data_IF_598863885994
#
_entry.id   IF_598863885994
#
_cell.length_a   1.000
_cell.length_b   1.000
_cell.length_c   1.000
_cell.angle_alpha   90.00
_cell.angle_beta   90.00
_cell.angle_gamma   90.00
#
_symmetry.space_group_name_H-M   'P 1'
#
loop_
_entity.id
_entity.type
_entity.pdbx_description
1 polymer ?
#
# COMPACT_ATOMS: atom_id res chain seq x y z
N UNK A 1 29.18 -22.20 27.06
CA UNK A 1 28.92 -21.78 25.41
C UNK A 1 29.09 -20.14 25.09
N UNK A 2 30.07 -19.26 24.93
CA UNK A 2 29.97 -18.24 24.64
C UNK A 2 30.17 -17.62 23.19
N UNK A 3 29.54 -18.02 22.26
CA UNK A 3 29.92 -18.01 20.85
C UNK A 3 30.46 -16.46 20.31
N UNK A 4 31.67 -16.35 20.03
CA UNK A 4 32.07 -14.81 19.94
C UNK A 4 30.85 -14.34 18.50
N UNK A 5 30.39 -14.99 18.13
CA UNK A 5 29.82 -14.85 16.65
C UNK A 5 28.65 -14.12 16.74
N UNK A 6 27.84 -14.99 17.58
CA UNK A 6 26.40 -14.30 18.23
C UNK A 6 26.75 -13.08 19.05
N UNK A 7 27.82 -13.03 19.71
CA UNK A 7 28.18 -11.27 20.45
C UNK A 7 28.22 -10.59 19.15
N UNK A 8 28.95 -10.60 18.09
CA UNK A 8 28.87 -9.39 17.16
C UNK A 8 28.09 -9.41 16.19
N UNK A 9 27.14 -10.16 15.86
CA UNK A 9 25.80 -10.49 15.50
C UNK A 9 25.14 -9.40 15.93
N UNK A 10 24.59 -9.57 17.29
CA UNK A 10 23.73 -8.88 18.19
C UNK A 10 24.33 -7.58 18.22
N UNK A 11 25.66 -6.99 18.23
CA UNK A 11 26.37 -6.00 18.30
C UNK A 11 26.13 -5.14 16.46
N UNK A 12 26.42 -5.98 15.78
CA UNK A 12 25.90 -5.16 14.33
C UNK A 12 24.55 -4.91 14.22
N UNK A 13 23.64 -6.01 14.74
CA UNK A 13 21.86 -5.39 14.72
C UNK A 13 21.37 -4.12 15.71
N UNK A 14 22.47 -4.49 16.43
CA UNK A 14 22.23 -2.97 17.07
C UNK A 14 22.50 -1.69 16.63
N UNK A 15 23.84 -1.51 16.59
CA UNK A 15 24.64 -0.59 15.81
C UNK A 15 23.46 0.19 14.24
N UNK A 16 23.08 -0.87 13.72
CA UNK A 16 22.32 -0.71 12.04
C UNK A 16 20.63 -0.41 12.78
N UNK A 17 20.34 -0.81 13.82
CA UNK A 17 19.11 -0.04 14.33
C UNK A 17 19.15 1.51 15.08
N UNK A 18 20.48 1.42 15.95
CA UNK A 18 20.50 3.09 16.70
C UNK A 18 20.78 3.64 15.09
N UNK A 19 21.64 3.63 13.88
CA UNK A 19 21.85 4.26 12.67
C UNK A 19 20.36 4.90 11.97
N UNK A 20 19.29 3.46 11.89
CA UNK A 20 18.53 3.96 11.10
C UNK A 20 17.37 4.74 11.88
N UNK A 21 17.33 4.97 13.56
CA UNK A 21 16.67 5.55 14.16
C UNK A 21 17.17 7.25 14.01
N UNK A 22 18.83 7.88 13.82
CA UNK A 22 18.87 8.80 13.49
C UNK A 22 18.84 9.31 12.00
N UNK A 23 18.77 8.71 11.01
CA UNK A 23 18.31 9.05 9.80
C UNK A 23 16.66 9.57 9.29
N UNK A 24 15.90 9.44 10.99
CA UNK A 24 14.37 9.70 10.61
C UNK A 24 13.74 11.14 10.31
N UNK A 25 13.00 11.67 9.04
CA UNK A 25 13.10 12.64 8.97
C UNK A 25 12.31 13.66 10.21
N UNK A 26 13.10 14.75 10.22
CA UNK A 26 11.95 15.76 10.90
C UNK A 26 11.07 16.62 10.16
N UNK A 27 9.79 16.01 10.82
CA UNK A 27 8.47 17.01 10.65
C UNK A 27 8.74 18.26 11.06
N UNK A 28 8.69 19.25 10.01
CA UNK A 28 8.34 20.65 10.50
C UNK A 28 7.01 20.83 10.62
N UNK A 29 6.14 21.33 11.44
CA UNK A 29 5.13 22.22 11.67
C UNK A 29 4.52 23.14 10.79
N UNK A 30 4.00 22.81 9.67
CA UNK A 30 4.09 24.09 8.89
C UNK A 30 2.49 25.19 9.43
N UNK A 31 2.69 26.20 9.55
CA UNK A 31 1.89 27.34 10.53
C UNK A 31 0.55 27.51 9.44
N UNK A 32 -0.48 27.80 9.29
CA UNK A 32 -1.75 28.19 8.82
C UNK A 32 -1.96 29.54 9.15
N UNK A 33 -1.83 30.14 7.90
CA UNK A 33 -2.73 31.80 7.74
C UNK A 33 -4.10 31.80 7.91
N UNK A 34 -4.60 32.44 8.58
CA UNK A 34 -6.21 32.74 8.85
C UNK A 34 -6.58 33.61 7.75
N UNK A 35 -7.76 33.17 6.31
CA UNK A 35 -8.16 33.51 5.81
C UNK A 35 -9.08 32.31 5.45
N UNK A 36 -10.62 32.44 5.62
CA UNK A 36 -11.67 31.43 5.70
C UNK A 36 -12.22 31.26 4.16
N UNK A 37 -10.86 30.80 3.39
CA UNK A 37 -11.22 30.14 2.06
C UNK A 37 -11.23 29.35 1.46
N UNK A 38 -11.78 28.99 0.48
CA UNK A 38 -12.08 27.92 -0.01
C UNK A 38 -12.04 27.77 -1.37
N UNK A 39 -10.71 27.05 -1.89
CA UNK A 39 -10.10 27.34 -3.42
C UNK A 39 -10.98 25.83 -4.29
N UNK A 40 -11.63 26.02 -5.22
CA UNK A 40 -12.00 24.97 -5.60
C UNK A 40 -11.28 25.19 -7.34
N UNK A 41 -11.08 24.21 -8.02
CA UNK A 41 -10.09 24.17 -9.14
C UNK A 41 -11.26 22.98 -10.03
N UNK A 42 -11.01 23.88 -11.37
CA UNK A 42 -12.30 22.91 -12.26
C UNK A 42 -11.82 23.02 -13.74
N UNK A 43 -12.65 22.45 -14.57
CA UNK A 43 -12.33 22.31 -15.67
C UNK A 43 -14.03 22.44 -16.34
N UNK A 44 -13.83 23.65 -17.68
CA UNK A 44 -15.07 23.65 -18.65
C UNK A 44 -15.65 22.30 -18.60
N UNK A 45 -15.19 21.39 -19.50
CA UNK A 45 -15.64 19.88 -19.95
C UNK A 45 -15.07 19.01 -18.62
N UNK A 46 -15.50 19.44 -17.85
CA UNK A 46 -15.40 18.21 -16.45
C UNK A 46 -17.08 17.76 -16.27
N UNK A 47 -17.51 16.96 -16.21
CA UNK A 47 -19.05 16.01 -16.04
C UNK A 47 -18.78 16.50 -14.10
N UNK A 48 -18.34 15.71 -13.85
CA UNK A 48 -17.96 15.63 -12.07
C UNK A 48 -17.59 17.09 -12.03
N UNK A 49 -16.80 18.40 -12.29
CA UNK A 49 -16.50 19.51 -11.90
C UNK A 49 -18.47 20.17 -12.18
N UNK A 50 -19.22 20.06 -12.98
CA UNK A 50 -20.67 20.67 -13.02
C UNK A 50 -20.95 20.27 -11.68
N UNK A 51 -21.11 18.84 -10.96
CA UNK A 51 -21.93 18.81 -10.34
C UNK A 51 -21.47 19.25 -8.82
N UNK A 52 -19.79 19.53 -8.78
CA UNK A 52 -19.64 20.08 -7.31
C UNK A 52 -20.21 21.13 -7.66
N UNK A 53 -19.78 22.21 -8.47
CA UNK A 53 -20.28 23.48 -9.01
C UNK A 53 -21.37 23.65 -8.65
N UNK A 54 -22.63 22.82 -8.77
CA UNK A 54 -23.73 22.83 -8.39
C UNK A 54 -24.06 22.77 -7.09
N UNK A 55 -23.37 21.58 -6.24
CA UNK A 55 -23.61 21.53 -4.72
C UNK A 55 -22.69 22.50 -3.90
N UNK A 56 -21.49 23.46 -4.48
CA UNK A 56 -20.43 24.38 -4.23
C UNK A 56 -21.61 25.37 -3.91
N UNK A 57 -23.02 25.79 -4.50
CA UNK A 57 -24.03 26.95 -4.49
C UNK A 57 -24.68 26.53 -3.20
N UNK A 58 -25.13 25.27 -3.06
CA UNK A 58 -25.59 25.20 -1.62
C UNK A 58 -24.78 25.06 -0.32
N UNK A 59 -23.45 24.63 -0.55
CA UNK A 59 -22.11 25.18 0.57
C UNK A 59 -22.15 26.72 0.73
N UNK A 60 -22.19 26.89 -0.20
CA UNK A 60 -21.92 28.76 -0.39
C UNK A 60 -23.46 29.66 0.59
N UNK A 61 -24.35 29.04 0.46
CA UNK A 61 -25.69 28.96 1.08
C UNK A 61 -25.68 28.67 2.55
N UNK A 62 -25.50 27.31 3.13
CA UNK A 62 -24.76 26.78 4.26
C UNK A 62 -24.47 27.53 5.05
N UNK A 63 -22.88 27.92 4.63
CA UNK A 63 -21.72 28.74 5.02
C UNK A 63 -21.46 29.85 4.76
N UNK A 64 -22.29 30.83 5.18
CA UNK A 64 -21.72 32.49 4.52
C UNK A 64 -20.43 33.02 4.94
N UNK A 65 -19.72 32.33 5.82
CA UNK A 65 -18.68 32.34 6.50
C UNK A 65 -17.18 31.89 5.75
N UNK A 66 -17.68 31.39 5.16
CA UNK A 66 -16.71 30.86 4.00
C UNK A 66 -16.73 31.69 2.57
N UNK A 67 -15.23 31.90 2.29
CA UNK A 67 -15.81 32.64 0.56
C UNK A 67 -14.76 31.48 -0.43
N UNK A 68 -15.78 31.25 -1.12
CA UNK A 68 -15.12 30.11 -2.34
C UNK A 68 -15.07 30.49 -3.86
N UNK A 69 -13.63 30.60 -3.67
CA UNK A 69 -13.08 31.08 -5.04
C UNK A 69 -12.83 29.75 -6.13
N UNK A 70 -13.03 30.29 -7.64
CA UNK A 70 -13.07 29.26 -8.16
C UNK A 70 -12.45 29.29 -9.42
N UNK A 71 -11.12 28.22 -9.54
CA UNK A 71 -9.92 28.51 -10.37
C UNK A 71 -10.30 27.69 -11.87
N UNK A 72 -10.67 27.99 -12.91
CA UNK A 72 -10.09 27.08 -14.30
C UNK A 72 -9.44 27.02 -14.93
N UNK A 73 -8.52 25.58 -14.90
CA UNK A 73 -7.61 25.22 -15.00
C UNK A 73 -7.59 25.30 -16.40
N UNK A 74 -8.30 25.31 -17.09
CA UNK A 74 -8.19 25.42 -18.63
C UNK A 74 -7.04 26.81 -18.86
N UNK A 75 -7.40 27.96 -18.18
CA UNK A 75 -6.30 29.17 -18.34
C UNK A 75 -4.67 28.17 -17.58
N UNK A 76 -3.52 28.85 -17.96
CA UNK A 76 -2.40 28.18 -17.94
C UNK A 76 -2.10 28.92 -16.53
N UNK A 77 -2.37 29.93 -15.98
CA UNK A 77 -2.14 30.53 -14.68
C UNK A 77 -2.62 30.04 -13.46
N UNK A 78 -3.71 29.44 -13.83
CA UNK A 78 -4.48 28.51 -12.67
C UNK A 78 -4.26 27.17 -12.93
N UNK A 79 -3.57 26.64 -13.70
CA UNK A 79 -2.88 25.41 -13.62
C UNK A 79 -1.76 25.58 -13.18
N UNK A 80 -0.90 26.46 -13.34
CA UNK A 80 0.38 26.32 -13.00
C UNK A 80 0.04 27.30 -11.24
N UNK A 81 -1.45 27.82 -10.56
CA UNK A 81 -1.62 27.68 -9.36
C UNK A 81 -2.27 26.44 -8.50
N UNK A 82 -2.36 25.91 -9.20
CA UNK A 82 -2.92 24.66 -8.81
C UNK A 82 -1.66 23.76 -8.34
N UNK A 83 -0.68 23.47 -8.78
CA UNK A 83 0.78 22.97 -9.17
C UNK A 83 1.18 23.08 -7.85
N UNK A 84 1.46 24.32 -7.64
CA UNK A 84 1.57 25.61 -6.25
C UNK A 84 1.25 25.00 -4.64
N UNK A 85 -0.16 24.85 -4.80
CA UNK A 85 -0.97 23.86 -4.24
C UNK A 85 -0.71 22.61 -3.92
N UNK A 86 -0.31 22.15 -4.69
CA UNK A 86 0.05 20.39 -4.49
C UNK A 86 1.46 20.48 -4.32
N UNK A 87 2.22 21.05 -4.46
CA UNK A 87 3.81 21.22 -4.21
C UNK A 87 3.80 21.53 -2.96
N UNK A 88 2.92 22.41 -2.53
CA UNK A 88 3.37 22.85 -1.02
C UNK A 88 2.41 21.77 0.35
N UNK A 89 2.08 20.69 -0.80
CA UNK A 89 1.09 19.30 0.07
C UNK A 89 1.44 18.38 0.18
N UNK A 90 3.14 18.51 -1.05
CA UNK A 90 3.62 17.04 -1.14
C UNK A 90 3.18 16.48 -2.10
N UNK A 91 2.09 16.25 -2.65
CA UNK A 91 1.40 16.47 -3.69
C UNK A 91 2.55 16.03 -4.89
N UNK A 92 2.71 15.02 -5.51
CA UNK A 92 3.02 15.30 -6.96
C UNK A 92 2.41 14.85 -7.86
N UNK A 93 1.48 15.97 -8.50
CA UNK A 93 0.70 16.07 -9.45
C UNK A 93 1.35 15.64 -10.81
N UNK A 94 1.73 14.63 -11.31
CA UNK A 94 2.04 13.66 -12.42
C UNK A 94 0.84 14.00 -13.44
N UNK A 95 -0.44 14.05 -13.12
CA UNK A 95 -1.40 14.72 -13.34
C UNK A 95 -2.81 15.39 -12.54
N UNK A 96 -2.85 16.45 -13.83
CA UNK A 96 -3.66 17.97 -12.82
C UNK A 96 -5.03 17.04 -13.13
N UNK A 97 -5.78 16.47 -11.53
CA UNK A 97 -7.06 16.00 -11.38
C UNK A 97 -7.80 16.79 -11.00
N UNK A 98 -9.18 16.91 -11.49
CA UNK A 98 -10.22 18.17 -11.12
C UNK A 98 -11.62 16.87 -11.58
N UNK A 99 -12.13 18.03 -10.42
CA UNK A 99 -12.60 18.71 -9.75
C UNK A 99 -11.52 18.75 -8.63
N UNK A 100 -11.08 19.61 -7.75
CA UNK A 100 -9.82 19.47 -6.64
C UNK A 100 -10.27 20.76 -5.51
N UNK A 101 -10.10 20.87 -4.59
CA UNK A 101 -11.08 21.61 -3.84
C UNK A 101 -9.83 21.73 -2.40
N UNK A 102 -9.58 22.63 -2.36
CA UNK A 102 -8.63 22.98 -0.63
C UNK A 102 -9.58 23.54 0.31
N UNK A 103 -9.72 23.64 1.42
CA UNK A 103 -9.98 24.26 2.54
C UNK A 103 -9.09 24.33 3.84
N UNK A 104 -8.57 24.96 3.75
CA UNK A 104 -7.00 25.35 5.30
C UNK A 104 -5.79 24.33 4.77
N UNK A 105 -5.50 23.54 5.73
CA UNK A 105 -4.76 22.21 5.63
C UNK A 105 -5.48 21.29 4.60
N UNK A 106 -6.41 21.03 4.36
CA UNK A 106 -7.31 20.01 3.94
C UNK A 106 -7.42 20.31 2.59
N UNK A 107 -7.48 18.80 1.82
CA UNK A 107 -7.69 18.56 0.41
C UNK A 107 -8.49 17.80 0.28
N UNK A 108 -9.51 18.09 -1.00
CA UNK A 108 -10.84 17.05 -1.44
C UNK A 108 -10.81 17.05 -2.92
N UNK A 109 -10.63 15.76 -3.30
CA UNK A 109 -10.10 15.08 -4.57
C UNK A 109 -11.23 14.61 -5.65
N UNK A 110 -11.48 14.86 -6.43
CA UNK A 110 -12.60 14.65 -7.28
C UNK A 110 -14.17 14.40 -6.88
N UNK A 111 -15.25 14.57 -7.42
CA UNK A 111 -16.44 14.75 -7.00
C UNK A 111 -17.20 13.43 -7.31
N UNK A 112 -18.13 12.66 -6.96
CA UNK A 112 -18.97 11.54 -7.13
C UNK A 112 -20.11 11.79 -7.16
N UNK A 113 -20.79 11.85 -5.91
CA UNK A 113 -22.33 12.40 -5.48
C UNK A 113 -21.98 13.46 -4.48
N UNK A 114 -23.34 13.80 -4.09
CA UNK A 114 -23.32 14.63 -2.49
C UNK A 114 -23.51 13.55 -1.56
N UNK A 115 -24.18 12.25 -1.37
CA UNK A 115 -23.92 11.51 -0.26
C UNK A 115 -22.65 10.99 -0.05
N UNK A 116 -21.34 10.94 -1.06
CA UNK A 116 -20.54 10.27 -1.07
C UNK A 116 -19.33 11.55 -0.54
N UNK A 117 -18.83 12.13 -1.75
CA UNK A 117 -17.67 13.19 -1.95
C UNK A 117 -18.24 14.33 -1.16
N UNK A 118 -19.56 14.41 -1.70
CA UNK A 118 -20.25 16.13 -0.68
C UNK A 118 -20.28 15.81 0.73
N UNK A 119 -20.29 14.54 1.55
CA UNK A 119 -20.85 14.71 2.49
C UNK A 119 -18.83 14.36 3.18
N UNK A 120 -18.07 14.01 2.36
CA UNK A 120 -16.55 14.49 2.99
C UNK A 120 -16.06 15.84 2.82
N UNK A 121 -16.61 16.54 2.07
CA UNK A 121 -16.21 17.98 1.42
C UNK A 121 -17.08 18.95 2.85
N UNK A 122 -18.11 18.58 3.21
CA UNK A 122 -19.09 18.77 4.06
C UNK A 122 -18.61 18.78 5.47
N UNK A 123 -18.23 18.08 5.86
CA UNK A 123 -17.23 17.30 7.10
C UNK A 123 -16.29 17.99 7.02
N UNK A 124 -15.10 18.06 6.12
CA UNK A 124 -14.10 18.69 5.91
C UNK A 124 -14.32 20.41 6.43
N UNK A 125 -15.37 20.64 5.75
CA UNK A 125 -15.74 22.32 6.03
C UNK A 125 -15.86 22.37 7.87
N UNK A 126 -16.64 21.90 8.26
CA UNK A 126 -16.95 21.51 9.67
C UNK A 126 -15.72 21.78 10.81
N UNK A 127 -14.58 20.38 10.20
CA UNK A 127 -13.40 20.45 10.73
C UNK A 127 -12.76 21.35 10.49
N UNK A 128 -12.47 22.57 9.76
CA UNK A 128 -11.61 23.54 9.37
C UNK A 128 -12.40 24.74 10.19
N UNK A 129 -14.02 24.97 9.87
CA UNK A 129 -14.33 25.98 10.68
C UNK A 129 -14.33 25.89 12.67
N UNK A 130 -14.41 24.58 12.51
CA UNK A 130 -14.72 24.67 14.51
C UNK A 130 -13.16 24.46 15.20
N UNK A 131 -12.56 24.60 14.25
CA UNK A 131 -10.98 24.41 14.58
C UNK A 131 -10.55 22.71 15.19
N UNK A 132 -10.89 21.79 14.79
CA UNK A 132 -10.84 20.58 15.31
C UNK A 132 -10.52 19.61 14.56
N UNK A 133 -9.06 19.50 14.60
CA UNK A 133 -8.96 17.87 13.84
C UNK A 133 -9.14 16.61 14.51
N UNK A 134 -9.97 17.12 15.19
CA UNK A 134 -10.46 15.89 16.29
C UNK A 134 -12.20 15.40 15.55
N UNK A 135 -12.30 16.22 14.70
CA UNK A 135 -13.80 15.68 13.88
C UNK A 135 -13.60 14.53 12.49
N UNK A 136 -12.30 14.42 12.39
CA UNK A 136 -12.00 13.46 11.27
C UNK A 136 -11.54 12.02 11.92
N UNK A 137 -11.45 11.86 13.44
CA UNK A 137 -11.12 10.78 13.77
C UNK A 137 -12.48 9.93 14.37
N UNK A 138 -13.58 9.67 14.24
CA UNK A 138 -14.26 8.58 14.00
C UNK A 138 -15.18 8.32 12.80
N UNK A 139 -15.65 8.77 11.72
CA UNK A 139 -16.55 8.41 10.44
C UNK A 139 -15.87 9.18 9.55
N UNK A 140 -15.19 9.80 9.26
CA UNK A 140 -14.29 10.29 7.83
C UNK A 140 -14.09 9.41 7.02
N UNK A 141 -14.62 9.13 5.96
CA UNK A 141 -13.44 8.70 4.73
C UNK A 141 -12.48 9.50 4.24
N UNK A 142 -10.75 9.32 5.12
CA UNK A 142 -10.26 9.53 4.84
C UNK A 142 -9.41 8.54 3.64
N UNK A 143 -9.55 9.67 2.21
CA UNK A 143 -8.76 9.01 1.33
C UNK A 143 -7.24 8.87 1.53
N UNK A 144 -7.21 8.94 2.73
CA UNK A 144 -5.13 8.14 3.44
C UNK A 144 -5.75 6.89 3.89
N UNK A 145 -6.49 6.39 3.12
CA UNK A 145 -5.81 4.53 3.23
C UNK A 145 -4.50 4.68 2.35
N UNK A 146 -3.39 5.58 2.78
CA UNK A 146 -2.23 4.92 3.05
C UNK A 146 -2.32 3.68 3.72
N UNK A 147 -2.26 2.67 2.55
CA UNK A 147 -2.46 0.97 2.90
C UNK A 147 -1.03 1.16 3.81
N UNK A 148 -1.03 1.43 5.30
CA UNK A 148 -0.09 0.82 6.19
C UNK A 148 -0.70 -0.44 6.12
N UNK A 149 -0.13 -1.47 5.76
CA UNK A 149 0.03 -2.89 5.58
C UNK A 149 0.63 -3.13 6.62
N UNK A 150 -0.08 -3.70 7.72
CA UNK A 150 0.29 -3.56 9.30
C UNK A 150 1.00 -5.32 9.26
N UNK A 151 2.08 -5.71 9.33
CA UNK A 151 2.81 -7.04 8.78
C UNK A 151 3.05 -6.88 10.32
N UNK A 152 2.20 -8.13 11.03
CA UNK A 152 2.56 -8.89 12.14
C UNK A 152 3.79 -8.74 12.92
N UNK A 153 5.31 -8.76 12.03
CA UNK A 153 6.47 -8.59 12.57
C UNK A 153 7.03 -7.73 12.03
N UNK A 154 6.45 -6.20 10.85
CA UNK A 154 7.33 -5.67 10.57
C UNK A 154 7.09 -4.34 11.00
N UNK A 155 5.79 -4.25 11.70
CA UNK A 155 4.85 -3.06 12.21
C UNK A 155 4.58 -2.31 10.71
N UNK A 156 3.85 -0.89 10.65
CA UNK A 156 3.55 -0.31 10.00
C UNK A 156 4.63 0.41 8.93
N UNK A 157 4.59 0.05 7.66
CA UNK A 157 5.25 0.29 6.58
C UNK A 157 4.75 1.27 5.43
N UNK A 158 5.15 2.15 5.25
CA UNK A 158 4.44 3.08 4.41
C UNK A 158 5.09 2.87 3.04
N UNK A 159 4.29 2.42 1.71
CA UNK A 159 4.86 2.07 0.69
C UNK A 159 5.37 2.90 -0.24
N UNK A 160 4.92 4.27 -0.04
CA UNK A 160 5.42 5.58 -0.54
C UNK A 160 6.93 5.28 -0.61
N UNK A 161 7.65 5.43 0.71
CA UNK A 161 9.13 5.80 1.18
C UNK A 161 10.09 5.09 0.47
N UNK A 162 9.58 3.14 0.06
CA UNK A 162 10.84 2.44 -0.19
C UNK A 162 10.61 2.94 -1.79
N UNK A 163 11.97 2.66 -2.71
CA UNK A 163 12.01 2.51 -4.04
C UNK A 163 11.12 1.33 -4.41
N UNK A 164 10.27 1.39 -5.50
CA UNK A 164 9.53 0.11 -6.49
C UNK A 164 10.12 -1.24 -6.29
N UNK A 165 11.73 -1.37 -7.21
CA UNK A 165 12.59 -2.67 -6.75
C UNK A 165 12.62 -2.82 -5.63
N UNK A 166 13.15 -2.30 -4.45
CA UNK A 166 12.74 -2.90 -2.90
C UNK A 166 11.89 -2.90 -2.18
N UNK A 167 10.92 -2.40 -3.00
CA UNK A 167 9.07 -3.42 -2.36
C UNK A 167 9.15 -4.67 -3.21
N UNK A 168 9.18 -4.60 -4.45
CA UNK A 168 9.38 -5.64 -5.06
C UNK A 168 10.01 -6.92 -4.29
N UNK A 169 11.33 -6.63 -4.07
CA UNK A 169 11.74 -7.98 -3.34
C UNK A 169 11.27 -8.31 -2.27
N UNK A 170 11.03 -7.04 -1.29
CA UNK A 170 10.55 -7.22 0.18
C UNK A 170 9.25 -7.97 -0.09
N UNK A 171 8.31 -7.73 -0.73
CA UNK A 171 6.95 -8.36 -1.00
C UNK A 171 7.30 -9.76 -1.16
N UNK A 172 7.85 -10.15 -2.15
CA UNK A 172 8.38 -11.03 -2.68
C UNK A 172 8.92 -12.28 -2.05
N UNK A 173 9.69 -11.81 -1.39
CA UNK A 173 10.57 -12.52 -0.58
C UNK A 173 9.46 -12.91 0.76
N UNK A 174 8.93 -12.07 1.23
CA UNK A 174 8.16 -12.53 2.25
C UNK A 174 6.19 -13.29 1.57
N UNK A 175 6.10 -13.16 0.82
CA UNK A 175 5.05 -13.98 0.38
C UNK A 175 5.56 -15.19 -0.19
N UNK A 176 6.79 -15.53 -0.71
CA UNK A 176 8.03 -17.14 -0.35
C UNK A 176 7.66 -17.44 0.88
N UNK A 177 8.30 -16.98 1.32
CA UNK A 177 8.29 -17.54 3.08
C UNK A 177 7.32 -17.33 3.83
N UNK A 178 6.15 -17.53 2.86
CA UNK A 178 5.04 -17.69 3.67
C UNK A 178 4.32 -18.72 4.42
N UNK A 179 4.68 -18.72 5.80
CA UNK A 179 4.56 -19.85 6.75
C UNK A 179 3.39 -20.81 6.52
N UNK A 180 2.00 -20.43 5.92
CA UNK A 180 1.04 -21.04 5.70
C UNK A 180 0.90 -22.11 4.60
N UNK A 181 1.76 -21.60 3.61
CA UNK A 181 1.49 -22.37 2.66
C UNK A 181 2.76 -23.77 2.78
N UNK A 182 3.96 -23.26 3.47
CA UNK A 182 4.95 -24.37 3.57
C UNK A 182 4.25 -25.65 4.36
N UNK A 183 3.44 -25.43 5.75
CA UNK A 183 3.43 -26.11 6.36
C UNK A 183 1.94 -27.06 6.28
N UNK A 184 0.98 -26.12 5.83
CA UNK A 184 0.08 -27.19 5.34
C UNK A 184 -0.26 -27.66 4.05
N UNK A 185 1.53 -27.61 2.91
CA UNK A 185 1.60 -28.57 2.19
C UNK A 185 2.10 -29.87 3.26
N UNK A 186 3.18 -29.68 3.87
CA UNK A 186 3.44 -31.09 4.73
C UNK A 186 2.73 -31.38 5.50
N UNK A 187 1.46 -30.95 6.18
CA UNK A 187 0.94 -31.66 6.74
C UNK A 187 -0.06 -32.37 6.05
N UNK A 188 -0.27 -32.06 4.65
CA UNK A 188 -1.24 -32.02 3.58
C UNK A 188 -0.96 -33.89 2.96
N UNK A 189 0.92 -33.38 2.63
CA UNK A 189 1.50 -34.36 1.97
C UNK A 189 1.29 -35.47 2.74
N UNK A 190 1.74 -35.32 4.11
CA UNK A 190 1.52 -36.71 5.23
C UNK A 190 -0.04 -36.94 5.57
N UNK A 191 -1.27 -36.53 5.75
CA UNK A 191 -2.28 -37.03 5.37
C UNK A 191 -2.44 -37.98 4.12
N UNK A 192 -2.40 -37.32 2.91
CA UNK A 192 -2.85 -37.49 1.32
C UNK A 192 -2.07 -39.26 1.65
N UNK A 193 -0.87 -39.35 2.21
CA UNK A 193 -0.18 -40.50 2.58
C UNK A 193 -0.62 -41.71 2.89
N UNK A 194 -1.75 -41.15 3.81
CA UNK A 194 -2.54 -41.91 4.95
C UNK A 194 -3.92 -42.34 4.55
N UNK A 195 -4.49 -41.32 4.01
CA UNK A 195 -5.66 -41.64 3.46
C UNK A 195 -6.09 -41.69 2.15
N UNK A 196 -6.69 -42.65 1.59
CA UNK A 196 -7.20 -43.06 0.11
C UNK A 196 -8.51 -42.69 0.17
N UNK A 197 -9.32 -41.87 0.46
CA UNK A 197 -10.57 -41.65 0.49
C UNK A 197 -10.88 -39.99 -0.14
N UNK A 198 -12.00 -40.06 -0.48
CA UNK A 198 -12.93 -38.73 -0.98
C UNK A 198 -12.76 -37.58 -0.11
N UNK A 199 -12.41 -37.77 1.36
CA UNK A 199 -11.98 -36.60 2.20
C UNK A 199 -10.66 -36.01 1.67
N UNK A 200 -10.16 -37.17 0.83
CA UNK A 200 -8.44 -35.85 0.69
C UNK A 200 -9.17 -34.55 -0.40
N UNK A 201 -9.86 -35.26 -1.75
CA UNK A 201 -10.64 -34.39 -2.67
C UNK A 201 -10.95 -33.06 -1.86
N UNK A 202 -11.99 -33.16 -0.76
CA UNK A 202 -12.41 -31.67 -0.29
C UNK A 202 -11.14 -31.13 0.44
N UNK A 203 -10.51 -31.66 1.30
CA UNK A 203 -9.91 -31.48 1.67
C UNK A 203 -8.56 -30.42 1.20
N UNK A 204 -7.88 -30.99 0.01
CA UNK A 204 -7.43 -30.50 -1.46
C UNK A 204 -8.40 -29.52 -1.73
N UNK A 205 -9.52 -29.55 -2.15
CA UNK A 205 -10.46 -28.19 -2.31
C UNK A 205 -9.56 -27.29 -1.23
N UNK A 206 -10.43 -27.51 -0.48
CA UNK A 206 -10.34 -26.22 0.79
C UNK A 206 -8.99 -25.67 0.78
N UNK A 207 -7.77 -26.51 1.51
CA UNK A 207 -6.51 -25.61 1.42
C UNK A 207 -6.14 -24.75 0.05
N UNK A 208 -6.15 -25.62 -1.08
CA UNK A 208 -6.00 -24.73 -2.16
C UNK A 208 -6.91 -23.53 -2.70
N UNK A 209 -8.04 -23.29 -1.89
CA UNK A 209 -8.74 -22.67 -1.76
C UNK A 209 -8.43 -20.96 -0.70
N UNK A 210 -7.94 -21.48 0.36
CA UNK A 210 -7.44 -20.68 0.95
C UNK A 210 -6.05 -20.42 0.52
N UNK A 211 -5.28 -21.46 -0.16
CA UNK A 211 -3.69 -20.81 -0.21
C UNK A 211 -4.00 -19.53 -1.36
N UNK A 212 -4.84 -20.05 -2.59
CA UNK A 212 -5.04 -18.27 -3.49
C UNK A 212 -5.59 -17.62 -2.82
N UNK A 213 -6.15 -17.54 -1.82
CA UNK A 213 -6.79 -16.27 -1.25
C UNK A 213 -6.34 -15.46 -0.25
N UNK A 214 -4.82 -16.31 0.64
CA UNK A 214 -3.44 -15.42 1.10
C UNK A 214 -2.68 -15.27 0.23
N UNK A 215 -2.10 -15.84 -0.80
CA UNK A 215 -1.26 -15.62 -1.68
C UNK A 215 -1.86 -14.38 -2.73
N UNK A 216 -3.30 -14.36 -2.90
CA UNK A 216 -3.41 -13.26 -3.68
C UNK A 216 -3.34 -11.71 -2.89
N UNK A 217 -3.41 -11.56 -2.03
CA UNK A 217 -3.34 -10.94 -1.13
C UNK A 217 -2.13 -9.78 -1.40
N UNK A 218 -0.92 -10.10 -1.21
CA UNK A 218 0.37 -9.37 -1.69
C UNK A 218 0.61 -9.05 -3.02
N UNK A 219 0.38 -10.15 -4.16
CA UNK A 219 0.12 -9.54 -5.58
C UNK A 219 -0.78 -8.04 -5.93
N UNK A 220 -1.85 -8.28 -5.04
CA UNK A 220 -2.93 -7.62 -5.32
C UNK A 220 -3.01 -6.00 -5.20
N UNK A 221 -1.93 -5.80 -3.77
CA UNK A 221 -1.61 -5.02 -3.07
C UNK A 221 -0.28 -4.24 -3.86
N UNK A 222 0.85 -4.80 -4.80
CA UNK A 222 2.09 -4.27 -5.23
C UNK A 222 1.20 -3.95 -6.75
N UNK A 223 0.35 -4.87 -7.00
CA UNK A 223 0.04 -4.08 -8.54
C UNK A 223 -0.83 -3.04 -8.49
N UNK A 224 -1.59 -3.27 -7.50
CA UNK A 224 -2.43 -1.72 -7.36
C UNK A 224 -1.42 -0.51 -7.11
N UNK A 225 -0.18 -0.92 -6.35
CA UNK A 225 0.91 0.31 -6.00
C UNK A 225 1.23 0.52 -7.26
N UNK A 226 1.81 -0.17 -8.04
CA UNK A 226 2.40 0.15 -9.44
C UNK A 226 1.07 0.80 -10.19
N UNK A 227 0.10 0.43 -10.71
CA UNK A 227 -1.20 1.18 -11.22
C UNK A 227 -0.98 2.59 -10.07
N UNK A 228 -1.35 3.39 -9.20
CA UNK A 228 -0.79 4.35 -8.71
C UNK A 228 -0.10 4.90 -8.80
N UNK A 229 1.32 4.22 -9.21
CA UNK A 229 2.42 5.11 -9.62
C UNK A 229 2.71 5.91 -11.21
N UNK A 230 1.40 5.62 -11.58
CA UNK A 230 1.24 5.40 -13.41
C UNK A 230 2.88 5.76 -13.95
N UNK A 231 3.39 4.13 -13.89
CA UNK A 231 4.72 3.89 -14.25
C UNK A 231 4.32 3.71 -16.24
N UNK A 232 5.23 3.40 -17.10
CA UNK A 232 5.50 3.68 -18.31
C UNK A 232 5.66 1.71 -18.16
N UNK A 233 4.72 1.22 -19.60
CA UNK A 233 4.39 -0.13 -19.58
C UNK A 233 5.62 -1.14 -19.41
N UNK A 234 7.08 -0.70 -19.55
CA UNK A 234 8.54 -1.46 -19.78
C UNK A 234 8.36 -1.37 -18.02
N UNK A 235 8.50 -0.48 -17.39
CA UNK A 235 8.74 -0.49 -15.83
C UNK A 235 8.11 -1.33 -15.01
N UNK A 236 6.23 -0.87 -15.43
CA UNK A 236 5.04 -1.83 -15.05
C UNK A 236 5.70 -3.68 -14.58
N UNK A 237 5.75 -3.69 -16.20
CA UNK A 237 5.78 -5.12 -16.28
C UNK A 237 7.28 -5.45 -15.31
N UNK A 238 8.30 -4.67 -15.49
CA UNK A 238 9.98 -5.23 -14.74
C UNK A 238 9.64 -5.04 -13.62
N UNK A 239 8.69 -4.87 -12.59
CA UNK A 239 8.83 -4.65 -11.36
C UNK A 239 7.84 -5.94 -11.06
N UNK A 240 7.03 -6.21 -12.00
CA UNK A 240 6.32 -7.88 -11.79
C UNK A 240 7.18 -8.48 -12.14
N UNK A 241 7.88 -8.82 -12.93
CA UNK A 241 8.85 -10.05 -13.18
C UNK A 241 9.52 -9.92 -11.99
N UNK A 242 10.50 -9.20 -12.04
CA UNK A 242 11.09 -8.90 -10.27
C UNK A 242 10.39 -9.82 -8.94
N UNK A 243 9.37 -8.96 -9.21
CA UNK A 243 8.67 -9.86 -7.78
C UNK A 243 8.65 -11.33 -8.10
N UNK A 244 8.05 -11.89 -9.37
CA UNK A 244 7.92 -12.65 -9.10
C UNK A 244 9.09 -13.93 -9.31
N UNK A 245 10.12 -12.75 -9.76
CA UNK A 245 11.38 -13.89 -9.85
C UNK A 245 12.07 -13.93 -7.89
N UNK A 246 11.58 -12.79 -7.16
CA UNK A 246 12.06 -13.18 -5.64
C UNK A 246 11.20 -14.51 -5.01
N UNK A 247 9.67 -14.05 -5.73
CA UNK A 247 8.61 -15.20 -5.14
C UNK A 247 9.48 -16.96 -5.64
N UNK A 248 9.71 -16.79 -6.60
CA UNK A 248 10.06 -18.43 -7.13
C UNK A 248 11.59 -18.53 -6.23
N UNK A 249 12.08 -17.67 -6.11
CA UNK A 249 13.07 -17.75 -5.49
C UNK A 249 13.23 -18.76 -4.76
N UNK A 250 12.44 -18.36 -2.90
CA UNK A 250 13.00 -19.63 -2.16
C UNK A 250 12.33 -20.72 -2.70
N UNK A 251 11.28 -20.56 -3.38
CA UNK A 251 10.95 -22.46 -4.04
C UNK A 251 12.29 -23.28 -4.42
N UNK A 252 12.59 -22.36 -5.60
CA UNK A 252 13.96 -22.77 -6.12
C UNK A 252 14.96 -23.17 -4.86
N UNK A 253 15.49 -22.93 -3.89
CA UNK A 253 15.83 -23.00 -2.96
C UNK A 253 15.61 -24.34 -2.19
N UNK A 254 14.50 -24.14 -1.53
CA UNK A 254 13.63 -25.43 -0.99
C UNK A 254 14.01 -26.60 -1.63
N UNK A 255 13.47 -26.44 -2.90
CA UNK A 255 13.75 -27.93 -3.93
C UNK A 255 14.58 -28.23 -4.08
N UNK A 256 15.52 -27.30 -4.42
CA UNK A 256 17.17 -27.42 -4.42
C UNK A 256 18.02 -28.23 -3.32
N UNK A 257 17.97 -27.68 -2.22
CA UNK A 257 18.59 -28.22 -0.97
C UNK A 257 17.82 -29.49 -0.87
N UNK A 258 16.33 -29.60 -0.99
CA UNK A 258 15.88 -30.87 -0.92
C UNK A 258 16.36 -32.49 -1.71
N UNK A 259 16.39 -31.57 -3.04
CA UNK A 259 16.94 -32.75 -3.96
C UNK A 259 18.54 -32.59 -3.48
N UNK A 260 19.77 -32.07 -3.27
CA UNK A 260 21.04 -32.01 -2.82
C UNK A 260 20.71 -33.19 -1.70
N UNK A 261 19.77 -32.51 -0.54
CA UNK A 261 20.32 -33.71 0.74
C UNK A 261 20.00 -35.48 0.50
N UNK A 262 18.68 -35.06 -0.20
CA UNK A 262 17.63 -36.70 -0.46
C UNK A 262 18.94 -37.21 -1.28
N UNK A 263 19.65 -36.94 -2.01
CA UNK A 263 21.03 -38.12 -3.11
C UNK A 263 21.49 -38.76 -2.14
N UNK A 264 22.10 -38.03 -1.25
CA UNK A 264 22.81 -39.22 -0.19
C UNK A 264 22.29 -39.85 0.43
N UNK A 265 20.96 -39.96 0.90
CA UNK A 265 20.20 -41.11 1.37
C UNK A 265 20.11 -42.23 0.67
N UNK A 266 19.53 -42.02 -0.40
CA UNK A 266 19.34 -43.23 -1.24
C UNK A 266 20.47 -44.30 -1.47
N UNK A 267 21.68 -43.79 -1.22
CA UNK A 267 23.02 -44.30 -1.09
C UNK A 267 23.39 -45.08 -0.30
N UNK A 268 22.57 -44.98 0.95
CA UNK A 268 22.48 -45.75 2.37
C UNK A 268 21.65 -46.83 2.83
N UNK A 269 20.49 -46.83 1.59
CA UNK A 269 19.60 -47.38 1.96
C UNK A 269 19.23 -48.39 1.40
N UNK A 270 20.40 -48.94 0.27
CA UNK A 270 20.35 -50.36 -0.04
C UNK A 270 21.18 -51.59 0.52
N UNK A 271 20.35 -52.55 1.27
CA UNK A 271 21.01 -53.83 2.17
C UNK A 271 21.78 -54.21 0.78
N UNK A 272 22.87 -54.57 1.36
CA UNK A 272 23.56 -55.22 0.66
C UNK A 272 23.36 -56.96 0.89
N UNK A 273 22.18 -56.89 0.51
CA UNK A 273 22.15 -58.45 0.31
C UNK A 273 23.03 -59.15 -1.48
N UNK A 274 24.73 -59.41 -0.77
CA UNK A 274 25.59 -59.92 -1.48
C UNK A 274 25.63 -61.37 -0.57
N UNK A 275 25.25 -62.20 -1.60
CA UNK A 275 25.53 -63.53 -0.85
C UNK A 275 26.86 -64.31 -0.12
#
# INVERSE_FOLDING_TARGET
MNDPFKKYLCLALILISIAIAWLGPNTEKVAENTDKTVHFFFQPNCSHCRQQKTFNLYLKTKYPELTFIEYDTSHPENAKLLANFLDKRALTANKIIVPMTFIGPYSVEGFISVETTGATLEKTILAYLHNGPTILTENAPTWQDQETVTLPFLGKIQPADYSLPALAVIIGLADGFNPCAMWVLVYLISLIVTLQDYSVIVLAFIVNSIEFACSAALPAIFTHTLTLRHLPTWHYYGYILLYDFFFMLDDMIIFGLAAWLWIPVQDTATPSTAN
#
